data_IF_122871742184
#
_entry.id   IF_122871742184
#
_cell.length_a   1.000
_cell.length_b   1.000
_cell.length_c   1.000
_cell.angle_alpha   90.00
_cell.angle_beta   90.00
_cell.angle_gamma   90.00
#
_symmetry.space_group_name_H-M   'P 1'
#
loop_
_entity.id
_entity.type
_entity.pdbx_description
1 polymer ?
#
# COMPACT_ATOMS: atom_id res chain seq x y z
N UNK A 1 -2.65 -20.04 -7.22
CA UNK A 1 -2.84 -18.64 -7.02
C UNK A 1 -1.84 -18.28 -5.97
N UNK A 2 -2.59 -16.86 -5.90
CA UNK A 2 -1.96 -16.42 -4.16
C UNK A 2 -2.78 -16.50 -2.95
N UNK A 3 -1.88 -16.77 -2.01
CA UNK A 3 -2.66 -16.77 -0.64
C UNK A 3 -2.54 -15.40 0.14
N UNK A 4 -1.91 -15.05 0.23
CA UNK A 4 -1.94 -13.22 0.45
C UNK A 4 -1.79 -12.31 -0.50
N UNK A 5 -2.84 -11.34 -0.45
CA UNK A 5 -2.33 -10.00 -1.62
C UNK A 5 -2.63 -8.72 -0.18
N UNK A 6 -1.64 -7.98 -0.27
CA UNK A 6 -2.05 -6.74 0.29
C UNK A 6 -2.00 -5.49 -0.66
N UNK A 7 -3.31 -5.02 -1.04
CA UNK A 7 -3.43 -4.09 -1.95
C UNK A 7 -3.25 -2.77 -1.24
N UNK A 8 -2.49 -2.23 -1.77
CA UNK A 8 -2.32 -0.20 -2.00
C UNK A 8 -2.84 0.30 -3.07
N UNK A 9 -3.67 -0.22 -3.99
CA UNK A 9 -3.46 0.21 -5.41
C UNK A 9 -5.07 0.59 -5.90
N UNK A 10 -5.77 -0.84 -5.71
CA UNK A 10 -7.15 -0.63 -5.95
C UNK A 10 -7.37 -1.15 -7.63
N UNK A 11 -8.70 -0.82 -8.21
CA UNK A 11 -8.77 -0.72 -9.50
C UNK A 11 -8.57 -2.17 -10.34
N UNK A 12 -7.89 -1.89 -11.45
CA UNK A 12 -7.72 -2.55 -12.57
C UNK A 12 -7.24 -3.98 -11.52
N UNK A 13 -5.76 -3.93 -10.93
CA UNK A 13 -5.14 -4.31 -9.70
C UNK A 13 -5.66 -5.45 -9.29
N UNK A 14 -6.20 -5.00 -8.01
CA UNK A 14 -7.31 -5.90 -7.73
C UNK A 14 -8.07 -6.38 -8.47
N UNK A 15 -8.66 -6.20 -9.15
CA UNK A 15 -10.15 -6.72 -10.01
C UNK A 15 -9.22 -7.92 -10.83
N UNK A 16 -8.20 -7.74 -11.18
CA UNK A 16 -6.86 -8.83 -11.81
C UNK A 16 -6.84 -10.10 -10.74
N UNK A 17 -6.23 -9.18 -9.37
CA UNK A 17 -5.84 -10.02 -8.66
C UNK A 17 -7.07 -11.48 -7.66
N UNK A 18 -8.12 -10.35 -7.68
CA UNK A 18 -9.36 -11.50 -7.34
C UNK A 18 -9.44 -12.87 -8.16
N UNK A 19 -9.04 -13.05 -9.58
CA UNK A 19 -8.68 -14.31 -10.43
C UNK A 19 -8.07 -15.22 -9.59
N UNK A 20 -6.52 -14.66 -9.40
CA UNK A 20 -5.51 -15.07 -8.64
C UNK A 20 -5.21 -15.75 -7.64
N UNK A 21 -6.45 -15.49 -6.98
CA UNK A 21 -6.27 -16.17 -5.48
C UNK A 21 -6.17 -17.70 -4.93
N UNK A 22 -5.71 -18.05 -4.22
CA UNK A 22 -6.17 -19.27 -4.22
C UNK A 22 -7.13 -19.43 -3.08
N UNK A 23 -7.57 -20.90 -2.76
CA UNK A 23 -8.62 -20.82 -1.92
C UNK A 23 -8.43 -20.42 -0.65
N UNK A 24 -9.52 -20.05 0.23
CA UNK A 24 -9.36 -19.07 1.50
C UNK A 24 -7.88 -18.34 1.79
N UNK A 25 -7.75 -17.46 0.65
CA UNK A 25 -6.87 -16.43 0.11
C UNK A 25 -7.52 -15.19 1.44
N UNK A 26 -6.12 -14.69 2.16
CA UNK A 26 -6.15 -13.10 2.60
C UNK A 26 -6.10 -11.88 1.59
N UNK A 27 -7.39 -10.95 1.68
CA UNK A 27 -6.69 -9.81 1.05
C UNK A 27 -6.54 -8.31 1.63
N UNK A 28 -5.37 -8.06 2.60
CA UNK A 28 -5.53 -6.59 3.28
C UNK A 28 -5.87 -5.35 2.37
N UNK A 29 -6.50 -4.85 2.49
CA UNK A 29 -7.09 -3.49 1.75
C UNK A 29 -6.29 -1.99 2.55
N UNK A 30 -5.01 -1.88 2.25
CA UNK A 30 -3.95 -1.01 2.94
C UNK A 30 -5.04 0.65 1.83
N UNK A 31 -4.95 0.28 0.72
CA UNK A 31 -5.33 1.63 0.25
C UNK A 31 -5.60 1.54 -1.25
N UNK A 32 -6.25 2.26 -2.20
CA UNK A 32 -6.76 2.33 -3.54
C UNK A 32 -6.38 3.39 -3.93
N UNK A 33 -4.84 3.81 -4.69
CA UNK A 33 -3.96 5.27 -5.16
C UNK A 33 -4.42 5.07 -6.35
N UNK A 34 -4.51 3.70 -7.25
CA UNK A 34 -5.41 4.20 -8.29
C UNK A 34 -6.70 5.06 -8.74
N UNK A 35 -7.69 5.22 -7.54
CA UNK A 35 -8.67 5.85 -7.42
C UNK A 35 -8.69 7.24 -6.63
N UNK A 36 -7.75 7.54 -6.43
CA UNK A 36 -7.12 8.74 -6.00
C UNK A 36 -7.57 10.42 -6.15
N UNK A 37 -7.17 10.50 -8.19
CA UNK A 37 -7.18 11.10 -8.97
C UNK A 37 -8.32 10.99 -9.88
N UNK A 38 -8.95 10.00 -9.92
CA UNK A 38 -9.90 9.04 -10.82
C UNK A 38 -11.00 10.20 -10.77
N UNK A 39 -11.39 10.52 -12.01
CA UNK A 39 -13.34 11.66 -12.16
C UNK A 39 -14.23 10.69 -11.72
N UNK A 40 -14.35 9.03 -12.11
CA UNK A 40 -14.74 8.03 -12.15
C UNK A 40 -13.81 6.88 -11.67
N UNK A 41 -14.34 6.44 -10.63
CA UNK A 41 -13.74 5.27 -10.01
C UNK A 41 -13.94 3.71 -10.83
N UNK A 42 -12.61 2.89 -11.03
CA UNK A 42 -12.46 1.64 -11.63
C UNK A 42 -14.17 1.06 -10.91
N UNK A 43 -14.98 0.05 -11.52
CA UNK A 43 -15.63 -1.01 -11.27
C UNK A 43 -14.96 -2.11 -10.92
N UNK A 44 -15.08 -2.93 -10.26
CA UNK A 44 -14.29 -3.85 -9.78
C UNK A 44 -15.60 -5.08 -10.35
N UNK A 45 -15.33 -5.95 -11.58
CA UNK A 45 -15.97 -6.62 -11.72
C UNK A 45 -15.96 -8.19 -11.36
N UNK A 46 -15.42 -8.60 -10.57
CA UNK A 46 -14.70 -9.74 -10.34
C UNK A 46 -14.45 -10.40 -8.51
N UNK A 47 -15.67 -9.51 -8.23
CA UNK A 47 -15.80 -9.58 -6.69
C UNK A 47 -16.54 -11.01 -6.11
N UNK A 48 -17.04 -11.67 -7.70
CA UNK A 48 -17.81 -13.03 -7.50
C UNK A 48 -16.28 -14.21 -6.84
N UNK A 49 -15.52 -14.48 -7.07
CA UNK A 49 -13.86 -14.95 -6.42
C UNK A 49 -14.05 -14.46 -4.89
N UNK A 50 -14.88 -13.80 -4.53
CA UNK A 50 -14.55 -13.58 -3.18
C UNK A 50 -15.49 -14.58 -2.18
N UNK A 51 -16.45 -14.57 -3.40
CA UNK A 51 -17.40 -15.92 -2.73
C UNK A 51 -16.95 -17.92 -3.07
N UNK A 52 -16.83 -17.28 -4.61
CA UNK A 52 -15.81 -19.06 -5.01
C UNK A 52 -14.48 -19.79 -3.94
N UNK A 53 -13.82 -18.49 -3.96
CA UNK A 53 -12.48 -18.93 -3.46
C UNK A 53 -12.35 -18.57 -1.86
N UNK A 54 -13.81 -17.97 -0.97
CA UNK A 54 -13.56 -17.72 0.21
C UNK A 54 -12.82 -17.29 0.78
N UNK A 55 -12.36 -15.70 0.14
CA UNK A 55 -11.63 -14.88 0.03
C UNK A 55 -11.93 -14.62 1.39
N UNK A 56 -10.97 -14.00 2.69
CA UNK A 56 -11.14 -12.88 3.50
C UNK A 56 -10.49 -11.16 3.37
N UNK A 57 -11.47 -10.74 3.23
CA UNK A 57 -10.98 -9.02 2.21
C UNK A 57 -11.22 -8.41 3.32
N UNK A 58 -10.59 -7.62 3.78
CA UNK A 58 -10.39 -7.04 5.30
C UNK A 58 -9.66 -5.46 4.98
N UNK A 59 -10.39 -4.34 5.05
CA UNK A 59 -9.83 -3.04 5.58
C UNK A 59 -8.45 -2.75 6.41
N UNK A 60 -7.57 -2.23 6.53
CA UNK A 60 -6.95 -1.77 7.69
C UNK A 60 -6.83 -0.13 7.44
N UNK A 61 -6.48 0.55 8.76
CA UNK A 61 -5.90 1.90 9.05
C UNK A 61 -4.79 1.32 10.23
N UNK A 62 -3.80 2.14 10.14
CA UNK A 62 -2.53 2.12 10.74
C UNK A 62 -3.39 2.84 12.27
N UNK A 63 -4.40 3.26 12.45
CA UNK A 63 -4.51 4.63 13.71
C UNK A 63 -5.17 3.38 14.85
N UNK A 64 -5.87 2.22 14.25
CA UNK A 64 -6.38 1.61 15.01
C UNK A 64 -5.43 0.39 15.60
N UNK A 65 -4.20 0.53 15.35
CA UNK A 65 -2.99 -0.77 16.21
C UNK A 65 -2.22 0.47 16.90
N UNK A 66 -2.51 1.59 17.26
CA UNK A 66 -1.41 2.28 18.31
C UNK A 66 -0.98 2.06 19.23
N UNK A 67 -1.80 0.47 19.87
CA UNK A 67 -1.20 0.40 21.32
C UNK A 67 -0.21 -0.87 20.69
N UNK A 68 0.18 -1.02 19.36
CA UNK A 68 1.20 -2.12 19.37
C UNK A 68 2.37 -1.28 18.19
N UNK A 69 1.88 -0.48 18.38
CA UNK A 69 3.41 0.80 18.26
C UNK A 69 5.03 0.68 18.20
N UNK A 70 5.00 0.43 19.32
CA UNK A 70 6.23 0.08 20.31
C UNK A 70 7.27 -1.20 19.78
N UNK A 71 5.73 -2.68 19.81
CA UNK A 71 6.34 -3.25 19.45
C UNK A 71 6.77 -3.89 18.06
N UNK A 72 6.04 -2.85 16.68
CA UNK A 72 6.38 -3.05 15.64
C UNK A 72 7.65 -1.99 14.79
N UNK A 73 7.94 -0.95 15.81
CA UNK A 73 9.23 0.08 15.45
C UNK A 73 10.48 -0.86 16.56
N UNK A 74 10.34 -1.37 17.31
CA UNK A 74 11.41 -2.51 17.60
C UNK A 74 11.76 -3.44 17.28
N UNK A 75 10.63 -4.36 16.54
CA UNK A 75 11.11 -5.69 15.14
C UNK A 75 11.40 -4.71 14.01
N UNK A 76 11.29 -4.14 13.43
CA UNK A 76 11.75 -3.46 11.71
C UNK A 76 13.02 -2.30 12.48
N UNK A 77 13.21 -2.08 13.83
CA UNK A 77 14.92 -1.47 14.08
C UNK A 77 15.57 -2.71 14.25
N UNK A 78 15.18 -3.87 14.55
CA UNK A 78 16.06 -5.09 14.49
C UNK A 78 16.30 -5.93 13.18
N UNK A 79 15.53 -5.58 12.55
CA UNK A 79 15.57 -6.22 11.19
C UNK A 79 16.32 -4.72 10.30
N UNK A 80 16.28 -3.46 10.71
CA UNK A 80 17.34 -3.05 9.78
C UNK A 80 18.56 -2.89 10.31
N UNK A 81 18.43 -2.51 12.13
CA UNK A 81 20.03 -2.98 12.13
C UNK A 81 20.76 -4.52 11.96
N UNK A 82 20.36 -5.65 11.55
CA UNK A 82 20.53 -6.71 10.94
C UNK A 82 20.87 -6.73 9.73
N UNK A 83 20.74 -5.56 8.58
CA UNK A 83 20.84 -5.68 7.85
C UNK A 83 19.56 -6.77 6.62
N UNK A 84 18.43 -6.99 7.32
CA UNK A 84 17.47 -7.93 6.82
C UNK A 84 16.16 -6.66 6.44
N UNK A 85 16.04 -5.31 6.59
CA UNK A 85 14.99 -4.40 6.19
C UNK A 85 16.18 -3.67 5.22
N UNK A 86 15.41 -2.96 3.95
CA UNK A 86 16.66 -2.42 3.52
C UNK A 86 15.51 -1.11 2.89
N UNK A 87 15.48 0.07 3.18
CA UNK A 87 14.74 1.34 2.78
C UNK A 87 15.08 1.89 1.65
N UNK A 88 14.81 2.53 0.69
CA UNK A 88 14.78 3.59 -0.24
C UNK A 88 14.22 5.10 -0.09
N UNK A 89 14.47 6.09 -0.50
CA UNK A 89 13.90 7.66 -0.41
C UNK A 89 13.91 8.35 -1.51
N UNK A 90 12.91 8.97 -2.17
CA UNK A 90 12.98 9.87 -2.45
C UNK A 90 13.32 11.42 -1.99
N UNK A 91 14.13 12.31 -2.08
CA UNK A 91 14.22 13.22 -1.13
C UNK A 91 14.18 14.73 -1.70
N UNK A 92 13.15 15.83 -1.59
CA UNK A 92 12.83 17.14 -2.33
C UNK A 92 13.48 18.48 -1.07
N UNK A 93 14.24 18.93 -1.78
CA UNK A 93 14.68 20.02 -0.83
C UNK A 93 14.22 20.93 -0.72
N UNK A 94 14.00 21.69 0.55
CA UNK A 94 13.01 23.05 0.71
C UNK A 94 11.58 22.81 0.64
N UNK A 95 10.54 23.53 1.59
CA UNK A 95 9.59 23.45 1.57
C UNK A 95 8.62 23.49 0.88
N UNK A 96 8.89 24.63 0.11
CA UNK A 96 8.53 25.25 -1.02
C UNK A 96 7.94 23.95 -2.49
N UNK A 97 9.49 23.09 -2.16
CA UNK A 97 9.21 21.91 -3.48
C UNK A 97 8.67 21.20 -2.81
N UNK A 98 7.90 21.04 -2.04
CA UNK A 98 6.73 19.81 -1.18
C UNK A 98 5.38 19.84 -2.52
N UNK A 99 4.90 20.40 -2.77
CA UNK A 99 3.71 20.57 -3.94
C UNK A 99 4.60 19.40 -4.93
N UNK A 100 5.53 20.15 -5.62
CA UNK A 100 6.17 18.68 -6.44
C UNK A 100 6.54 18.10 -6.27
N UNK A 101 7.02 17.19 -5.23
CA UNK A 101 6.85 15.79 -4.37
C UNK A 101 5.83 15.37 -4.31
N UNK A 102 4.76 15.48 -4.11
CA UNK A 102 3.57 15.12 -3.91
C UNK A 102 2.78 14.77 -5.25
N UNK A 103 3.04 15.85 -6.49
CA UNK A 103 2.70 15.38 -7.43
C UNK A 103 3.40 14.30 -8.53
N UNK A 104 4.97 14.10 -8.29
CA UNK A 104 5.59 13.13 -8.60
C UNK A 104 5.50 11.93 -7.81
N UNK A 105 4.63 11.77 -6.49
CA UNK A 105 4.88 10.69 -5.60
C UNK A 105 3.06 10.17 -6.53
N UNK A 106 2.42 11.03 -6.76
CA UNK A 106 0.92 10.72 -7.49
C UNK A 106 1.26 9.77 -8.77
N UNK A 107 2.22 10.48 -9.67
CA UNK A 107 2.73 10.34 -10.62
C UNK A 107 3.37 8.88 -11.27
N UNK A 108 4.17 8.02 -10.15
CA UNK A 108 4.69 6.65 -9.85
C UNK A 108 6.35 7.39 -9.97
N UNK A 109 6.55 8.57 -10.15
CA UNK A 109 8.18 9.26 -10.45
C UNK A 109 9.43 9.40 -8.86
N UNK A 110 8.70 8.64 -8.02
CA UNK A 110 9.40 8.23 -6.74
C UNK A 110 9.65 7.05 -6.61
N UNK A 111 10.73 6.59 -6.25
CA UNK A 111 11.69 5.87 -6.06
C UNK A 111 12.14 5.42 -4.43
N UNK A 112 10.95 4.71 -3.66
CA UNK A 112 10.96 4.99 -2.44
C UNK A 112 10.34 5.94 -2.04
N UNK A 113 9.82 6.20 -0.42
CA UNK A 113 9.23 7.00 0.42
C UNK A 113 9.84 8.55 -0.11
N UNK A 114 8.75 9.32 -0.72
CA UNK A 114 9.24 10.37 -0.85
C UNK A 114 9.26 11.49 0.25
N UNK A 115 10.26 11.99 0.62
CA UNK A 115 10.13 12.85 1.80
C UNK A 115 10.59 14.59 1.71
N UNK A 116 10.74 15.28 2.45
CA UNK A 116 10.89 16.69 2.18
C UNK A 116 11.90 17.34 3.23
N UNK A 117 13.12 18.03 3.15
CA UNK A 117 14.17 18.09 3.58
C UNK A 117 13.90 19.10 4.12
N UNK A 118 13.76 19.96 5.06
CA UNK A 118 13.63 21.49 5.45
C UNK A 118 15.03 21.56 5.99
N UNK A 119 15.38 22.71 5.37
CA UNK A 119 16.63 24.20 5.62
C UNK A 119 17.06 23.75 7.08
#
# INVERSE_FOLDING_TARGET
GADVYFDNVGGEILDTMLRLTNLFARIVVCGMIADYSATQPYAVRNLRFVLINRIKMQGMIVFDWKERYGEALKALGEYFAQGKLKYRESIVEGLENAPKGLIALLRGQNFGKQLVRLA
#
